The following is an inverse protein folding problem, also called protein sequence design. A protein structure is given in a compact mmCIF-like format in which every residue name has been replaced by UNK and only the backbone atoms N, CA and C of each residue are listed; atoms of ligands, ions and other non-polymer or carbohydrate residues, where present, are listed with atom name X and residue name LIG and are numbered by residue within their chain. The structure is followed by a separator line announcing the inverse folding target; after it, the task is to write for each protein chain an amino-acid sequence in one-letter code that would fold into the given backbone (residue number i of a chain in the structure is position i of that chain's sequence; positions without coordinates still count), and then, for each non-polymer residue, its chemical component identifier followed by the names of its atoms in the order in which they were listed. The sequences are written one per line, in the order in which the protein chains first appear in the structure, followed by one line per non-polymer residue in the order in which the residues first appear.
data_IF_653580846500
#
_entry.id   IF_653580846500
#
_cell.length_a   1.000
_cell.length_b   1.000
_cell.length_c   1.000
_cell.angle_alpha   90.00
_cell.angle_beta   90.00
_cell.angle_gamma   90.00
#
_symmetry.space_group_name_H-M   'P 1'
#
loop_
_entity.id
_entity.type
_entity.pdbx_description
1 polymer ?
#
# COMPACT_ATOMS: atom_id res chain seq x y z
N UNK A 1 -12.23 -6.94 -37.81
CA UNK A 1 -11.86 -7.76 -37.32
C UNK A 1 -11.99 -7.67 -35.80
N UNK A 2 -12.68 -7.92 -35.19
CA UNK A 2 -12.85 -7.86 -33.68
C UNK A 2 -11.82 -9.10 -32.93
N UNK A 3 -10.85 -8.62 -32.93
CA UNK A 3 -10.60 -9.69 -31.20
C UNK A 3 -11.19 -9.60 -30.16
N UNK A 4 -12.13 -10.58 -29.24
CA UNK A 4 -12.43 -10.84 -28.09
C UNK A 4 -11.27 -11.43 -26.77
N UNK A 5 -10.99 -10.26 -25.96
CA UNK A 5 -10.22 -11.14 -24.47
C UNK A 5 -11.01 -11.77 -23.89
N UNK A 6 -11.03 -13.46 -23.46
CA UNK A 6 -11.80 -13.84 -22.51
C UNK A 6 -10.67 -13.61 -21.23
N UNK A 7 -11.37 -13.41 -20.20
CA UNK A 7 -11.07 -13.56 -19.31
C UNK A 7 -11.83 -14.56 -18.03
N UNK A 8 -10.81 -15.60 -17.66
CA UNK A 8 -10.88 -16.56 -16.99
C UNK A 8 -11.95 -15.82 -15.15
N UNK A 9 -13.18 -16.07 -15.41
CA UNK A 9 -13.55 -16.20 -13.83
C UNK A 9 -13.18 -15.83 -12.59
N UNK A 10 -11.76 -16.86 -12.39
CA UNK A 10 -11.29 -16.40 -11.09
C UNK A 10 -10.44 -15.00 -11.21
N UNK A 11 -10.53 -14.72 -12.00
CA UNK A 11 -9.42 -13.21 -12.35
C UNK A 11 -10.19 -12.14 -11.06
N UNK A 12 -11.55 -12.49 -10.70
CA UNK A 12 -12.44 -11.87 -9.42
C UNK A 12 -11.26 -11.36 -8.87
N UNK A 13 -10.39 -12.83 -8.42
CA UNK A 13 -9.75 -12.71 -6.85
C UNK A 13 -8.07 -11.41 -7.37
N UNK A 14 -7.88 -11.25 -8.50
CA UNK A 14 -6.67 -10.09 -8.74
C UNK A 14 -7.38 -9.24 -8.34
N UNK A 15 -8.64 -8.68 -8.95
CA UNK A 15 -9.10 -7.75 -8.67
C UNK A 15 -10.00 -7.28 -7.16
N UNK A 16 -10.04 -8.46 -6.23
CA UNK A 16 -10.34 -8.47 -4.76
C UNK A 16 -8.99 -7.78 -4.29
N UNK A 17 -8.05 -8.51 -4.55
CA UNK A 17 -6.51 -8.18 -4.36
C UNK A 17 -5.91 -6.66 -4.98
N UNK A 18 -6.39 -6.66 -5.85
CA UNK A 18 -6.01 -5.06 -6.07
C UNK A 18 -6.89 -3.85 -4.87
N UNK A 19 -7.87 -4.46 -5.17
CA UNK A 19 -9.25 -3.41 -4.41
C UNK A 19 -8.90 -3.09 -2.53
N UNK A 20 -7.87 -4.96 -1.87
CA UNK A 20 -7.59 -4.30 -0.95
C UNK A 20 -6.28 -3.54 -0.76
N UNK A 21 -5.46 -3.02 -1.25
CA UNK A 21 -4.98 -1.98 -1.23
C UNK A 21 -5.53 -0.35 -0.88
N UNK A 22 -6.37 -0.28 -1.28
CA UNK A 22 -7.44 0.54 -0.74
C UNK A 22 -7.29 0.59 1.29
N UNK A 23 -7.40 -0.35 1.42
CA UNK A 23 -7.66 -0.55 2.51
C UNK A 23 -6.62 -0.61 3.27
N UNK A 24 -5.66 -1.17 3.18
CA UNK A 24 -4.34 -0.86 3.33
C UNK A 24 -3.88 0.51 3.54
N UNK A 25 -3.76 1.22 1.71
CA UNK A 25 -3.22 2.89 2.52
C UNK A 25 -4.24 3.59 3.36
N UNK A 26 -5.31 2.93 3.90
CA UNK A 26 -6.21 3.43 4.65
C UNK A 26 -5.55 3.24 6.24
N UNK A 27 -5.24 2.38 6.52
CA UNK A 27 -4.32 2.00 7.66
C UNK A 27 -3.25 2.50 7.73
N UNK A 28 -2.36 2.51 6.59
CA UNK A 28 -1.02 3.45 6.64
C UNK A 28 -1.56 5.03 7.19
N UNK A 29 -2.42 5.24 6.56
CA UNK A 29 -2.68 7.09 7.00
C UNK A 29 -3.42 6.88 8.07
N UNK A 30 -4.46 6.12 8.77
CA UNK A 30 -4.83 6.17 10.49
C UNK A 30 -3.09 5.87 11.44
N UNK A 31 -2.44 5.04 10.78
CA UNK A 31 -1.58 4.84 11.90
C UNK A 31 -0.45 5.74 12.03
N UNK A 32 -0.03 6.37 10.64
CA UNK A 32 0.52 7.57 10.59
C UNK A 32 0.24 8.91 11.49
N UNK A 33 -1.09 9.07 11.28
CA UNK A 33 -2.29 10.35 12.05
C UNK A 33 -2.18 9.94 13.41
N UNK A 34 -2.40 9.02 13.89
CA UNK A 34 -1.97 8.55 15.02
C UNK A 34 -0.75 8.72 15.83
N UNK A 35 0.19 8.50 15.16
CA UNK A 35 1.63 8.10 15.46
C UNK A 35 1.83 9.91 15.43
N UNK A 36 1.60 11.18 14.52
CA UNK A 36 1.80 12.17 14.63
C UNK A 36 0.96 13.00 15.54
N UNK A 37 -0.04 12.61 16.08
CA UNK A 37 -0.84 13.32 17.09
C UNK A 37 0.05 12.94 18.39
N UNK A 38 0.63 11.98 18.72
CA UNK A 38 1.18 11.45 19.83
C UNK A 38 2.68 12.41 19.33
N UNK A 39 3.41 12.09 18.58
CA UNK A 39 4.94 13.12 18.44
C UNK A 39 4.72 14.48 18.38
N UNK A 40 3.28 14.96 18.59
CA UNK A 40 3.18 16.33 18.53
C UNK A 40 3.90 17.32 17.29
N UNK A 41 3.91 16.72 15.77
CA UNK A 41 4.39 17.37 15.40
C UNK A 41 3.80 17.75 14.27
N UNK A 42 3.79 19.02 14.02
CA UNK A 42 2.77 20.80 13.28
C UNK A 42 2.85 19.89 11.68
N UNK A 43 1.81 20.35 10.77
CA UNK A 43 1.61 20.28 9.68
C UNK A 43 2.47 21.98 9.49
N UNK A 44 3.22 21.97 8.33
CA UNK A 44 3.70 21.09 7.12
C UNK A 44 4.59 20.04 7.22
N UNK A 45 4.92 19.89 8.43
CA UNK A 45 6.05 19.04 8.32
C UNK A 45 5.85 17.62 8.01
N UNK A 46 6.51 16.88 7.46
CA UNK A 46 5.97 15.51 6.92
C UNK A 46 6.67 14.42 7.71
N UNK A 47 7.89 14.96 8.45
CA UNK A 47 8.61 14.04 9.97
C UNK A 47 8.68 14.96 10.84
N UNK A 48 9.15 14.41 11.85
CA UNK A 48 10.17 14.49 12.98
C UNK A 48 11.02 15.44 12.49
N UNK A 49 11.51 16.20 12.83
CA UNK A 49 13.25 16.56 12.80
C UNK A 49 14.08 15.96 13.88
N UNK A 50 15.29 16.06 12.82
CA UNK A 50 16.19 14.81 13.21
C UNK A 50 17.08 15.14 15.05
N UNK A 51 16.76 16.57 15.41
CA UNK A 51 16.69 16.85 16.83
C UNK A 51 15.66 15.94 17.99
N UNK A 52 14.76 15.22 17.00
CA UNK A 52 13.97 15.12 17.97
C UNK A 52 14.06 13.17 18.42
N UNK A 53 15.15 13.41 19.25
CA UNK A 53 15.82 11.64 19.70
C UNK A 53 14.29 11.01 20.74
N UNK A 54 13.38 11.90 20.49
CA UNK A 54 12.43 10.62 21.65
C UNK A 54 11.46 9.68 20.79
N UNK A 55 10.86 8.58 21.95
CA UNK A 55 10.08 7.83 21.50
C UNK A 55 8.98 7.91 20.24
N UNK A 56 8.53 8.80 20.59
CA UNK A 56 7.30 9.19 20.05
C UNK A 56 7.67 9.55 18.01
N UNK A 57 8.42 11.05 18.35
CA UNK A 57 9.66 11.49 17.14
C UNK A 57 9.66 9.74 16.57
N UNK A 58 10.31 8.87 16.74
CA UNK A 58 10.89 7.88 16.17
C UNK A 58 9.92 6.77 15.52
N UNK A 59 8.82 7.05 16.40
CA UNK A 59 7.54 6.03 15.82
C UNK A 59 6.73 6.96 14.90
N UNK A 60 6.08 8.12 15.06
CA UNK A 60 5.87 8.90 14.06
C UNK A 60 6.73 8.78 12.55
N UNK A 61 8.30 8.67 13.07
CA UNK A 61 8.78 8.74 11.29
C UNK A 61 9.04 7.21 10.95
N UNK A 62 8.83 6.37 11.57
CA UNK A 62 8.73 4.60 11.20
C UNK A 62 7.80 4.64 10.01
N UNK A 63 6.38 4.82 11.25
CA UNK A 63 5.15 4.92 10.52
C UNK A 63 4.93 5.41 9.06
N UNK A 64 5.70 6.84 9.24
CA UNK A 64 5.64 7.94 7.85
C UNK A 64 6.37 7.13 6.83
N UNK A 65 8.06 6.70 7.28
CA UNK A 65 8.52 5.97 6.11
C UNK A 65 7.87 4.61 5.34
N UNK A 66 7.10 3.69 6.53
CA UNK A 66 6.31 2.51 5.72
C UNK A 66 5.07 3.35 4.97
N UNK A 67 4.54 4.44 5.22
CA UNK A 67 3.31 4.64 4.31
C UNK A 67 3.85 5.07 3.27
N UNK A 68 4.74 6.45 3.24
CA UNK A 68 5.62 6.45 2.02
C UNK A 68 5.85 5.66 1.20
N UNK A 69 6.84 4.17 1.93
CA UNK A 69 7.56 3.28 0.50
C UNK A 69 6.19 2.46 0.23
N UNK A 70 4.68 2.32 1.25
CA UNK A 70 4.04 1.45 0.22
C UNK A 70 3.30 2.12 -0.65
N UNK A 71 3.17 3.85 -0.65
CA UNK A 71 1.97 4.55 -1.77
C UNK A 71 3.47 4.79 -3.21
N UNK A 72 5.00 4.95 -2.28
CA UNK A 72 5.73 4.48 -3.98
C UNK A 72 5.71 3.81 -4.51
N UNK A 73 5.72 1.97 -3.86
CA UNK A 73 5.09 1.07 -5.00
C UNK A 73 3.88 0.61 -4.91
N UNK A 74 3.29 0.97 -4.52
CA UNK A 74 1.72 0.73 -5.11
C UNK A 74 1.15 0.55 -6.49
N UNK A 75 1.69 2.14 -7.52
CA UNK A 75 1.12 2.05 -8.69
C UNK A 75 1.99 0.42 -9.69
N UNK A 76 3.45 0.63 -9.27
CA UNK A 76 4.22 -0.48 -10.06
C UNK A 76 3.65 -2.43 -9.63
N UNK A 77 3.61 -2.21 -8.32
CA UNK A 77 2.88 -3.32 -7.79
C UNK A 77 1.74 -3.66 -8.24
N UNK A 78 0.74 -2.86 -8.33
CA UNK A 78 -0.98 -3.13 -8.65
C UNK A 78 -0.99 -3.23 -10.34
N UNK A 79 0.54 -2.40 -11.07
CA UNK A 79 0.67 -3.12 -12.52
C UNK A 79 0.96 -4.02 -12.70
N UNK A 80 1.65 -5.15 -12.18
CA UNK A 80 2.28 -6.23 -11.92
C UNK A 80 1.33 -7.56 -12.01
N UNK A 81 0.45 -7.01 -10.73
CA UNK A 81 -0.72 -8.01 -10.16
C UNK A 81 -1.83 -8.19 -11.86
N UNK A 82 -2.30 -6.81 -11.89
CA UNK A 82 -3.19 -7.17 -12.93
C UNK A 82 -2.89 -7.81 -14.38
N UNK A 83 -1.38 -7.38 -14.55
CA UNK A 83 -0.87 -8.00 -15.62
C UNK A 83 -0.87 -9.33 -15.37
N UNK A 84 -0.33 -9.56 -14.57
CA UNK A 84 0.54 -11.21 -13.85
C UNK A 84 -0.75 -12.01 -13.82
N UNK A 85 -2.25 -11.42 -13.75
CA UNK A 85 -3.07 -11.91 -13.37
C UNK A 85 -4.22 -12.48 -14.41
N UNK A 86 -3.78 -12.17 -15.64
CA UNK A 86 -4.21 -12.06 -16.81
C UNK A 86 -4.07 -14.00 -17.37
N UNK A 87 -3.08 -14.31 -17.35
CA UNK A 87 -2.61 -15.76 -17.40
C UNK A 87 -2.71 -16.34 -15.83
N UNK A 88 -2.47 -15.92 -14.60
CA UNK A 88 -1.91 -16.41 -13.28
C UNK A 88 -3.16 -15.86 -12.38
N UNK A 89 -4.50 -16.25 -12.61
CA UNK A 89 -5.30 -15.40 -11.76
C UNK A 89 -5.09 -15.34 -10.37
N UNK A 90 -4.92 -16.97 -9.87
CA UNK A 90 -4.80 -17.48 -8.48
C UNK A 90 -3.70 -17.08 -8.07
N UNK A 91 -2.72 -17.36 -8.39
CA UNK A 91 -1.24 -17.24 -7.85
C UNK A 91 -0.77 -15.60 -7.70
N UNK A 92 -1.09 -14.81 -8.80
CA UNK A 92 -1.13 -13.35 -8.64
C UNK A 92 -1.92 -12.80 -7.30
N UNK A 93 -3.27 -13.49 -7.35
CA UNK A 93 -4.19 -12.81 -6.16
C UNK A 93 -3.18 -13.29 -4.72
N UNK A 94 -2.91 -14.85 -4.57
CA UNK A 94 -2.10 -14.92 -3.30
C UNK A 94 -1.36 -13.75 -3.00
N UNK A 95 0.35 -14.04 -3.92
CA UNK A 95 1.35 -13.31 -3.94
C UNK A 95 1.11 -11.70 -3.88
N UNK A 96 -0.21 -10.58 -4.48
CA UNK A 96 -0.19 -9.58 -4.73
C UNK A 96 -1.16 -9.18 -3.43
N UNK A 97 -1.86 -10.32 -2.51
CA UNK A 97 -2.54 -10.14 -1.39
C UNK A 97 -1.79 -9.87 -0.05
N UNK A 98 -0.82 -11.38 -0.07
CA UNK A 98 0.52 -11.33 1.06
C UNK A 98 1.85 -10.02 0.95
N UNK A 99 1.88 -10.10 -0.11
CA UNK A 99 3.49 -9.59 -0.71
C UNK A 99 3.23 -7.93 -0.60
N UNK A 100 2.10 -7.31 -0.03
CA UNK A 100 2.14 -5.71 0.24
C UNK A 100 2.27 -5.13 1.64
N UNK A 101 2.90 -6.01 2.03
CA UNK A 101 3.20 -5.28 3.45
C UNK A 101 4.77 -5.20 3.70
#
# INVERSE_FOLDING_TARGET
MTTAITIDPTYGYVILAATSTFIMNFLHIANTGKYRKLAAVKYPLAYAPESRTDDAAHKFNCAQRSHANFVENQVSALGALLIAGVKFPVTAAVLGGEGQV
#
